data_IF_433684002386
#
_entry.id   IF_433684002386
#
_cell.length_a   1.000
_cell.length_b   1.000
_cell.length_c   1.000
_cell.angle_alpha   90.00
_cell.angle_beta   90.00
_cell.angle_gamma   90.00
#
_symmetry.space_group_name_H-M   'P 1'
#
loop_
_entity.id
_entity.type
_entity.pdbx_description
1 polymer ?
#
# COMPACT_ATOMS: atom_id res chain seq x y z
N UNK A 1 27.02 7.45 18.36
CA UNK A 1 27.85 7.31 16.76
C UNK A 1 27.08 8.66 15.80
N UNK A 2 27.77 9.55 15.60
CA UNK A 2 27.35 10.46 14.99
C UNK A 2 26.42 10.26 13.48
N UNK A 3 25.24 10.79 13.41
CA UNK A 3 23.94 10.55 11.91
C UNK A 3 24.71 11.69 11.05
N UNK A 4 25.51 10.97 10.31
CA UNK A 4 25.91 12.22 8.81
C UNK A 4 24.62 12.19 8.26
N UNK A 5 24.32 13.78 8.51
CA UNK A 5 23.04 13.82 7.27
C UNK A 5 24.02 14.19 6.13
N UNK A 6 23.42 13.89 5.04
CA UNK A 6 23.74 14.31 3.90
C UNK A 6 22.61 15.13 3.21
N UNK A 7 23.29 15.89 2.66
CA UNK A 7 22.51 17.16 1.68
C UNK A 7 22.45 16.04 0.33
N UNK A 8 21.20 15.82 -0.60
CA UNK A 8 20.92 15.76 -1.24
C UNK A 8 21.65 16.01 -2.66
N UNK A 9 22.93 15.21 -3.11
CA UNK A 9 23.39 16.09 -4.17
C UNK A 9 24.02 14.69 -5.74
N UNK A 10 24.26 15.24 -6.77
CA UNK A 10 24.01 14.59 -8.17
C UNK A 10 25.94 14.19 -7.68
N UNK A 11 26.62 13.44 -8.88
CA UNK A 11 28.11 13.07 -8.95
C UNK A 11 28.73 14.47 -8.57
N UNK A 12 28.55 15.27 -9.29
CA UNK A 12 29.20 16.77 -9.51
C UNK A 12 29.01 17.42 -7.83
N UNK A 13 28.19 17.18 -6.75
CA UNK A 13 28.17 17.80 -5.86
C UNK A 13 26.87 19.04 -5.85
N UNK A 14 26.13 19.18 -7.04
CA UNK A 14 25.18 20.32 -6.76
C UNK A 14 24.06 19.66 -6.34
N UNK A 15 23.01 20.51 -5.52
CA UNK A 15 21.60 19.86 -4.99
C UNK A 15 20.93 18.80 -6.41
N UNK A 16 20.49 17.97 -5.76
CA UNK A 16 19.41 17.02 -6.76
C UNK A 16 18.07 18.09 -7.08
N UNK A 17 17.61 18.12 -8.24
CA UNK A 17 15.80 18.52 -8.64
C UNK A 17 15.28 17.83 -8.09
N UNK A 18 13.68 18.08 -7.55
CA UNK A 18 13.07 17.24 -7.46
C UNK A 18 12.99 15.93 -8.43
N UNK A 19 12.60 16.59 -9.60
CA UNK A 19 12.66 15.05 -10.53
C UNK A 19 13.73 13.99 -10.19
N UNK A 20 14.63 14.57 -9.99
CA UNK A 20 16.16 13.57 -9.29
C UNK A 20 15.85 13.18 -8.12
N UNK A 21 15.11 13.62 -7.90
CA UNK A 21 15.04 13.00 -6.08
C UNK A 21 13.72 12.06 -6.07
N UNK A 22 13.14 12.71 -7.05
CA UNK A 22 11.75 11.33 -7.10
C UNK A 22 12.14 10.18 -7.91
N UNK A 23 13.06 10.26 -8.73
CA UNK A 23 13.51 9.32 -9.46
C UNK A 23 14.23 8.17 -8.52
N UNK A 24 15.26 9.04 -7.89
CA UNK A 24 16.23 8.19 -6.47
C UNK A 24 15.18 7.70 -5.30
N UNK A 25 14.51 8.51 -5.11
CA UNK A 25 13.68 8.08 -3.80
C UNK A 25 12.46 6.86 -4.19
N UNK A 26 11.49 7.54 -4.83
CA UNK A 26 10.34 6.72 -6.08
C UNK A 26 10.30 5.61 -6.99
N UNK A 27 11.44 5.71 -7.46
CA UNK A 27 11.45 5.12 -9.15
C UNK A 27 10.46 6.09 -9.55
N UNK A 28 10.05 7.29 -9.83
CA UNK A 28 9.39 7.39 -10.92
C UNK A 28 9.97 8.15 -12.29
N UNK A 29 9.85 7.34 -12.69
CA UNK A 29 10.75 7.76 -14.11
C UNK A 29 9.80 8.66 -15.08
N UNK A 30 9.90 10.08 -14.95
CA UNK A 30 9.22 10.66 -16.24
C UNK A 30 8.23 11.69 -15.24
N UNK A 31 8.36 11.99 -14.14
CA UNK A 31 7.64 12.86 -13.54
C UNK A 31 8.50 14.58 -14.06
N UNK A 32 7.48 15.64 -13.99
CA UNK A 32 7.83 16.67 -14.32
C UNK A 32 8.61 17.35 -13.19
N UNK A 33 9.43 18.00 -12.87
CA UNK A 33 10.07 18.72 -11.64
C UNK A 33 8.74 19.08 -10.49
N UNK A 34 7.86 20.16 -11.64
CA UNK A 34 6.83 20.79 -10.69
C UNK A 34 5.87 19.62 -9.58
N UNK A 35 5.24 18.50 -10.97
CA UNK A 35 4.75 16.87 -10.23
C UNK A 35 5.49 16.50 -9.15
N UNK A 36 7.20 16.23 -9.28
CA UNK A 36 7.82 15.59 -8.32
C UNK A 36 8.04 16.24 -7.05
N UNK A 37 8.05 18.08 -7.45
CA UNK A 37 7.80 18.77 -5.97
C UNK A 37 6.70 18.96 -5.77
N UNK A 38 5.48 18.71 -5.83
CA UNK A 38 4.21 18.67 -5.15
C UNK A 38 3.81 16.95 -4.61
N UNK A 39 4.68 16.07 -5.20
CA UNK A 39 4.76 15.02 -4.39
C UNK A 39 5.96 14.56 -3.04
N UNK A 40 6.93 15.35 -3.39
CA UNK A 40 8.07 15.49 -2.44
C UNK A 40 8.03 15.75 -1.35
N UNK A 41 8.06 17.31 -1.68
CA UNK A 41 7.63 18.51 -0.53
C UNK A 41 6.69 18.20 0.60
N UNK A 42 5.28 17.67 0.70
CA UNK A 42 4.66 17.11 1.95
C UNK A 42 5.24 16.17 2.04
N UNK A 43 5.90 15.06 1.80
CA UNK A 43 6.47 14.06 1.63
C UNK A 43 7.78 13.98 2.87
N UNK A 44 8.73 14.83 2.41
CA UNK A 44 9.47 15.20 2.89
C UNK A 44 9.48 15.92 4.31
N UNK A 45 8.35 16.93 4.14
CA UNK A 45 8.00 17.89 5.54
C UNK A 45 7.36 17.24 6.38
N UNK A 46 6.72 15.82 6.32
CA UNK A 46 5.84 15.16 7.26
C UNK A 46 6.81 13.95 7.58
N UNK A 47 7.95 13.71 7.21
CA UNK A 47 9.12 12.95 7.56
C UNK A 47 9.93 13.25 8.46
N UNK A 48 10.12 12.59 9.81
CA UNK A 48 11.03 12.97 10.78
C UNK A 48 12.51 12.42 10.63
N UNK A 49 12.61 11.95 8.91
CA UNK A 49 14.00 11.55 8.62
C UNK A 49 14.20 12.80 7.87
N UNK A 50 13.53 14.00 7.23
CA UNK A 50 14.24 15.12 6.53
C UNK A 50 13.90 16.27 7.16
N UNK A 51 15.44 16.93 7.09
CA UNK A 51 15.24 18.53 7.31
C UNK A 51 16.08 19.35 5.83
N UNK A 52 15.79 20.26 6.30
CA UNK A 52 16.12 21.46 5.34
C UNK A 52 17.17 22.03 5.77
N UNK A 53 18.54 22.22 5.35
CA UNK A 53 19.48 23.62 5.51
C UNK A 53 19.30 24.93 5.43
N UNK A 54 20.14 25.57 5.56
CA UNK A 54 20.17 26.96 5.56
C UNK A 54 19.81 27.85 4.55
N UNK A 55 19.87 27.09 3.08
CA UNK A 55 20.19 27.41 2.06
C UNK A 55 18.83 26.76 1.48
N UNK A 56 18.19 25.95 2.36
CA UNK A 56 16.91 25.19 2.21
C UNK A 56 16.86 23.82 1.52
N UNK A 57 17.50 23.43 1.13
CA UNK A 57 17.87 21.89 0.70
C UNK A 57 17.78 20.74 1.25
N UNK A 58 16.72 19.82 0.69
CA UNK A 58 16.68 18.56 1.49
C UNK A 58 17.66 18.01 2.00
N UNK A 59 18.16 17.76 3.55
CA UNK A 59 19.09 16.76 4.09
C UNK A 59 18.44 15.50 4.49
N UNK A 60 18.94 14.73 4.39
CA UNK A 60 18.44 12.92 4.63
C UNK A 60 19.81 12.26 5.47
N UNK A 61 19.42 11.74 6.37
CA UNK A 61 20.52 10.70 7.14
C UNK A 61 21.12 9.88 6.00
N UNK A 62 22.35 9.16 6.24
CA UNK A 62 23.04 8.58 4.93
C UNK A 62 22.14 6.82 5.40
N UNK A 63 21.84 6.74 6.59
CA UNK A 63 21.17 5.32 6.83
C UNK A 63 19.74 4.87 5.81
N UNK A 64 19.41 6.41 5.65
CA UNK A 64 17.91 6.38 4.98
C UNK A 64 18.23 5.43 2.99
N UNK A 65 19.31 6.35 2.76
CA UNK A 65 20.05 6.17 1.87
C UNK A 65 20.98 4.38 1.16
N UNK A 66 21.05 4.27 2.67
CA UNK A 66 21.46 2.89 2.46
C UNK A 66 20.19 1.82 3.59
N UNK A 67 19.11 2.62 3.86
CA UNK A 67 17.59 1.61 3.96
C UNK A 67 17.49 0.69 2.76
N UNK A 68 15.99 -0.22 3.04
CA UNK A 68 14.93 -0.10 2.71
C UNK A 68 14.57 0.86 1.37
N UNK A 69 15.43 1.67 0.57
CA UNK A 69 14.84 2.00 -0.83
C UNK A 69 13.18 1.59 -1.24
N UNK A 70 12.22 2.64 -1.54
CA UNK A 70 11.43 2.25 -2.00
C UNK A 70 11.27 1.27 -3.52
N UNK A 71 12.17 1.04 -4.26
CA UNK A 71 12.16 0.41 -5.21
C UNK A 71 12.34 -0.59 -4.59
N UNK A 72 12.90 -1.24 -3.46
CA UNK A 72 13.50 -2.81 -2.72
C UNK A 72 12.20 -2.71 -2.41
N UNK A 73 11.03 -2.20 -1.73
CA UNK A 73 9.81 -2.53 -0.68
C UNK A 73 9.13 -3.57 -2.05
N UNK A 74 8.59 -4.51 -1.84
CA UNK A 74 7.40 -5.00 -2.21
C UNK A 74 6.26 -4.49 -2.01
N UNK A 75 4.71 -3.90 -2.63
CA UNK A 75 3.38 -3.18 -2.00
C UNK A 75 2.77 -4.91 -2.93
N UNK A 76 2.06 -4.82 -1.70
CA UNK A 76 0.68 -5.33 -2.02
C UNK A 76 -0.39 -4.54 -1.92
N UNK A 77 -0.99 -4.16 -2.56
CA UNK A 77 -1.85 -3.52 -3.19
C UNK A 77 -3.50 -4.39 -3.48
N UNK A 78 -4.27 -4.19 -1.91
CA UNK A 78 -5.39 -5.23 -1.96
C UNK A 78 -6.36 -4.41 -2.06
N UNK A 79 -7.10 -4.92 -2.68
CA UNK A 79 -8.89 -4.44 -2.52
C UNK A 79 -9.40 -6.14 -2.02
N UNK A 80 -10.79 -5.74 -1.66
CA UNK A 80 -11.36 -6.79 -1.26
C UNK A 80 -13.12 -6.54 -1.10
N UNK A 81 -13.31 -7.69 -1.23
CA UNK A 81 -15.08 -7.25 -1.54
C UNK A 81 -16.13 -7.86 -1.06
N UNK A 82 -17.01 -7.47 -0.27
CA UNK A 82 -17.46 -8.20 1.37
C UNK A 82 -19.15 -7.92 1.19
N UNK A 83 -19.59 -8.79 2.25
CA UNK A 83 -21.24 -9.37 2.75
C UNK A 83 -21.65 -7.96 3.36
N UNK A 84 -20.66 -7.09 3.37
CA UNK A 84 -21.07 -5.82 4.27
C UNK A 84 -19.60 -5.33 5.36
N UNK A 85 -19.88 -3.83 6.35
CA UNK A 85 -18.99 -3.47 6.98
C UNK A 85 -18.07 -4.08 7.45
N UNK A 86 -18.24 -5.35 8.50
CA UNK A 86 -16.88 -5.93 9.45
C UNK A 86 -17.47 -7.26 9.75
N UNK A 87 -16.46 -7.81 10.04
CA UNK A 87 -16.14 -9.06 10.34
C UNK A 87 -16.61 -9.19 11.96
N UNK A 88 -17.43 -10.21 13.01
CA UNK A 88 -17.72 -11.39 12.21
C UNK A 88 -18.61 -11.35 11.66
N UNK A 89 -19.87 -10.25 11.58
CA UNK A 89 -20.95 -9.50 11.29
C UNK A 89 -21.21 -10.26 9.66
N UNK A 90 -20.29 -10.19 9.20
CA UNK A 90 -20.17 -9.94 7.72
C UNK A 90 -18.86 -11.19 7.02
N UNK A 91 -19.11 -11.46 5.22
CA UNK A 91 -17.90 -12.29 5.41
C UNK A 91 -17.62 -11.71 3.75
N UNK A 92 -16.52 -12.21 3.40
CA UNK A 92 -15.46 -11.45 2.35
C UNK A 92 -16.42 -12.36 1.16
N UNK A 93 -16.37 -12.10 -0.46
CA UNK A 93 -16.96 -12.37 -1.15
C UNK A 93 -16.12 -12.55 -2.41
N UNK A 94 -14.98 -11.33 -2.45
CA UNK A 94 -13.40 -11.52 -2.86
C UNK A 94 -12.45 -11.09 -2.38
N UNK A 95 -11.15 -11.54 -2.27
CA UNK A 95 -9.71 -11.57 -2.61
C UNK A 95 -9.56 -10.97 -3.24
N UNK A 96 -9.06 -9.83 -3.79
CA UNK A 96 -7.94 -9.06 -4.98
C UNK A 96 -6.35 -8.55 -4.80
N UNK A 97 -5.26 -9.07 -5.10
CA UNK A 97 -4.25 -8.26 -4.63
C UNK A 97 -2.95 -8.15 -5.94
N UNK A 98 -2.54 -7.20 -6.18
CA UNK A 98 -1.52 -7.26 -6.83
C UNK A 98 -0.19 -6.43 -6.16
N UNK A 99 1.19 -7.35 -6.29
CA UNK A 99 2.28 -7.21 -6.17
C UNK A 99 2.87 -5.86 -7.08
N UNK A 100 3.64 -4.68 -6.23
CA UNK A 100 4.28 -4.02 -7.19
C UNK A 100 5.94 -3.96 -6.73
N UNK A 101 6.71 -3.87 -7.53
CA UNK A 101 8.19 -3.88 -6.87
C UNK A 101 8.94 -3.03 -7.69
N UNK A 102 9.57 -1.95 -7.25
CA UNK A 102 10.34 -1.13 -8.76
C UNK A 102 9.65 -0.57 -9.31
N UNK A 103 8.53 -0.19 -8.93
CA UNK A 103 6.90 0.41 -10.26
C UNK A 103 6.55 -0.42 -10.77
N UNK A 104 6.77 -1.90 -10.67
CA UNK A 104 6.91 -3.22 -12.29
C UNK A 104 5.47 -3.99 -11.13
N UNK A 105 4.63 -4.42 -11.77
CA UNK A 105 3.70 -5.40 -11.62
C UNK A 105 4.83 -6.75 -11.36
N UNK A 106 4.51 -7.33 -10.34
CA UNK A 106 5.28 -9.08 -10.07
C UNK A 106 4.30 -9.84 -9.81
N UNK A 107 3.30 -9.76 -9.74
CA UNK A 107 2.22 -11.15 -9.40
C UNK A 107 0.91 -10.27 -9.12
N UNK A 108 -0.30 -11.42 -9.01
CA UNK A 108 -1.62 -10.80 -8.75
C UNK A 108 -1.94 -12.23 -8.15
N UNK A 109 -2.93 -12.09 -7.58
CA UNK A 109 -3.44 -12.63 -6.72
C UNK A 109 -5.55 -12.29 -6.87
N UNK A 110 -6.31 -13.14 -7.52
CA UNK A 110 -7.74 -12.93 -7.23
C UNK A 110 -8.20 -13.97 -7.43
N UNK A 111 -9.51 -14.06 -6.25
CA UNK A 111 -10.37 -15.23 -5.75
C UNK A 111 -11.80 -14.42 -5.62
N UNK A 112 -12.38 -15.05 -6.06
CA UNK A 112 -14.18 -15.13 -5.59
C UNK A 112 -14.25 -15.99 -4.83
N UNK A 113 -14.92 -15.51 -3.43
CA UNK A 113 -15.02 -16.55 -2.26
C UNK A 113 -16.82 -17.26 -1.57
N UNK A 114 -17.27 -18.21 -1.28
CA UNK A 114 -18.06 -18.52 -1.18
C UNK A 114 -18.25 -17.81 0.29
N UNK A 115 -19.20 -16.66 0.12
CA UNK A 115 -19.58 -16.62 1.55
C UNK A 115 -20.05 -17.38 3.12
N UNK A 116 -20.42 -18.32 2.62
CA UNK A 116 -21.62 -19.19 3.21
C UNK A 116 -22.98 -18.20 3.37
N UNK A 117 -23.21 -17.24 3.05
CA UNK A 117 -24.49 -17.13 3.20
C UNK A 117 -24.90 -15.68 1.82
N UNK A 118 -26.54 -15.85 2.39
CA UNK A 118 -26.54 -14.65 1.00
C UNK A 118 -25.93 -12.72 1.14
N UNK A 119 -25.88 -13.05 -0.20
CA UNK A 119 -25.45 -11.35 -0.31
C UNK A 119 -26.85 -10.56 -0.37
N UNK A 120 -26.38 -9.24 0.70
CA UNK A 120 -27.62 -8.34 0.60
C UNK A 120 -27.52 -7.72 -0.89
N UNK A 121 -29.00 -7.55 -1.52
CA UNK A 121 -29.00 -6.83 -2.84
C UNK A 121 -28.42 -5.72 -2.94
N UNK A 122 -28.22 -4.68 -1.36
CA UNK A 122 -27.65 -3.27 -1.93
C UNK A 122 -26.24 -3.82 -2.08
N UNK A 123 -25.62 -4.72 -1.46
CA UNK A 123 -24.32 -5.22 -1.91
C UNK A 123 -23.76 -5.65 -3.08
N UNK A 124 -25.19 -6.76 -3.65
CA UNK A 124 -24.65 -7.13 -4.89
C UNK A 124 -24.81 -5.75 -5.87
N UNK A 125 -25.49 -4.86 -5.97
CA UNK A 125 -25.99 -3.80 -6.71
C UNK A 125 -24.65 -2.85 -6.62
N UNK A 126 -23.79 -2.67 -5.79
CA UNK A 126 -22.59 -1.87 -5.29
C UNK A 126 -21.72 -2.44 -6.05
N UNK A 127 -21.19 -4.11 -5.90
CA UNK A 127 -20.00 -4.34 -6.22
C UNK A 127 -20.24 -5.43 -7.57
N UNK A 128 -21.79 -5.42 -8.05
CA UNK A 128 -21.55 -6.83 -9.04
C UNK A 128 -21.35 -7.93 -8.73
N UNK A 129 -21.08 -8.54 -7.44
CA UNK A 129 -20.92 -9.93 -7.37
C UNK A 129 -22.45 -10.98 -6.24
N UNK A 130 -22.71 -11.26 -7.23
CA UNK A 130 -24.02 -12.04 -6.64
C UNK A 130 -24.07 -13.32 -5.98
N UNK A 131 -25.00 -13.95 -5.75
CA UNK A 131 -24.50 -15.51 -5.30
C UNK A 131 -24.24 -16.38 -5.98
N UNK A 132 -25.07 -16.43 -7.15
CA UNK A 132 -24.93 -17.10 -8.26
C UNK A 132 -23.55 -17.28 -8.79
N UNK A 133 -22.82 -16.08 -8.72
CA UNK A 133 -21.24 -16.13 -9.09
C UNK A 133 -20.46 -16.80 -8.04
N UNK A 134 -20.47 -16.84 -6.86
CA UNK A 134 -19.88 -17.17 -5.70
C UNK A 134 -20.67 -18.63 -5.13
N UNK A 135 -21.53 -19.28 -5.80
CA UNK A 135 -22.04 -20.64 -5.02
C UNK A 135 -21.33 -21.55 -5.12
N UNK A 136 -20.65 -21.59 -6.18
CA UNK A 136 -19.57 -23.15 -6.83
C UNK A 136 -18.45 -22.62 -6.02
N UNK A 137 -18.02 -21.34 -5.36
CA UNK A 137 -16.51 -21.20 -5.75
C UNK A 137 -16.75 -21.54 -4.17
N UNK A 138 -14.67 -21.70 -4.16
CA UNK A 138 -13.67 -22.00 -2.39
C UNK A 138 -14.37 -21.22 -1.22
N UNK A 139 -14.63 -21.70 -0.17
CA UNK A 139 -14.78 -21.18 0.84
C UNK A 139 -13.43 -20.25 1.40
N UNK A 140 -13.53 -19.58 2.33
CA UNK A 140 -12.33 -18.52 2.42
C UNK A 140 -11.63 -19.51 3.61
N UNK A 141 -11.67 -20.07 4.51
CA UNK A 141 -10.62 -21.18 4.75
C UNK A 141 -10.02 -21.87 3.51
N UNK A 142 -10.43 -22.10 2.60
CA UNK A 142 -9.67 -22.72 1.46
C UNK A 142 -8.76 -21.37 1.00
N UNK A 143 -9.27 -20.51 0.34
CA UNK A 143 -8.27 -19.40 -0.15
C UNK A 143 -7.64 -18.60 0.47
N UNK A 144 -8.15 -18.15 2.02
CA UNK A 144 -6.84 -17.28 2.54
C UNK A 144 -5.73 -17.50 3.14
N UNK A 145 -5.26 -18.83 3.08
CA UNK A 145 -3.71 -19.16 3.20
C UNK A 145 -2.40 -19.02 2.13
N UNK A 146 -3.42 -19.21 0.95
CA UNK A 146 -2.98 -18.24 -0.25
C UNK A 146 -2.71 -17.21 -0.79
N UNK A 147 -3.62 -16.40 -0.10
CA UNK A 147 -3.69 -15.16 0.10
C UNK A 147 -2.82 -14.26 0.80
N UNK A 148 -2.46 -15.07 2.17
CA UNK A 148 -2.21 -14.46 3.09
C UNK A 148 -0.36 -14.39 2.88
N UNK A 149 -0.43 -15.79 2.44
CA UNK A 149 1.34 -16.30 1.47
C UNK A 149 1.35 -14.53 0.55
N UNK A 150 0.35 -14.68 -0.26
CA UNK A 150 0.91 -13.97 -1.43
C UNK A 150 1.13 -12.35 -0.56
N UNK A 151 0.46 -12.13 0.37
CA UNK A 151 0.62 -10.84 0.95
C UNK A 151 2.09 -10.80 2.13
N UNK A 152 2.50 -11.58 2.17
CA UNK A 152 3.48 -12.20 2.83
C UNK A 152 4.50 -10.91 2.49
N UNK A 153 5.32 -10.77 3.99
CA UNK A 153 6.64 -9.71 3.83
C UNK A 153 6.54 -8.10 2.58
N UNK A 154 5.22 -8.10 1.84
CA UNK A 154 4.52 -6.72 1.54
C UNK A 154 4.39 -5.74 2.57
N UNK A 155 4.47 -3.94 2.02
CA UNK A 155 3.88 -3.52 2.99
C UNK A 155 2.53 -3.70 1.94
N UNK A 156 1.43 -3.35 2.87
CA UNK A 156 -0.28 -3.33 2.74
C UNK A 156 -0.23 -2.30 2.13
N UNK A 157 -1.09 -2.44 0.65
CA UNK A 157 -1.95 -0.97 0.60
C UNK A 157 -3.20 -1.38 0.18
N UNK A 158 -3.61 0.07 0.42
CA UNK A 158 -5.28 -0.61 0.26
C UNK A 158 -6.11 1.11 0.24
N UNK A 159 -7.28 0.96 -0.38
CA UNK A 159 -7.84 2.77 -0.36
C UNK A 159 -8.99 2.60 0.75
N UNK A 160 -8.60 3.28 1.62
CA UNK A 160 -9.55 3.05 3.17
C UNK A 160 -9.12 1.84 3.99
N UNK A 161 -7.59 1.17 3.54
CA UNK A 161 -7.39 0.39 4.58
C UNK A 161 -7.46 -0.14 5.74
N UNK A 162 -7.89 -0.07 6.95
CA UNK A 162 -8.75 -0.13 8.14
C UNK A 162 -9.40 -0.72 7.60
N UNK A 163 -10.49 -0.90 6.31
CA UNK A 163 -11.63 -1.61 6.21
C UNK A 163 -10.40 -2.85 5.94
N UNK A 164 -10.24 -3.27 4.76
CA UNK A 164 -9.63 -4.52 4.13
C UNK A 164 -8.74 -5.06 5.36
N UNK A 165 -7.21 -4.15 5.83
CA UNK A 165 -6.79 -5.31 6.78
C UNK A 165 -7.29 -5.39 8.02
N UNK A 166 -8.66 -5.15 8.84
CA UNK A 166 -9.92 -6.08 9.94
C UNK A 166 -9.96 -6.99 9.43
N UNK A 167 -10.62 -7.25 8.08
CA UNK A 167 -10.94 -8.44 7.27
C UNK A 167 -9.92 -9.66 7.07
N UNK A 168 -8.84 -9.23 6.74
CA UNK A 168 -7.82 -9.72 6.78
C UNK A 168 -7.29 -10.35 7.87
N UNK A 169 -6.93 -9.43 8.67
CA UNK A 169 -6.58 -9.72 10.28
C UNK A 169 -7.80 -10.36 10.90
N UNK A 170 -8.44 -10.57 11.32
CA UNK A 170 -9.97 -11.47 11.51
C UNK A 170 -9.39 -12.54 11.29
N UNK A 171 -9.57 -12.66 9.90
CA UNK A 171 -9.63 -14.42 9.22
C UNK A 171 -8.23 -15.01 9.44
N UNK A 172 -6.93 -14.46 9.58
CA UNK A 172 -5.85 -14.33 9.50
C UNK A 172 -5.93 -15.28 11.07
N UNK A 173 -6.42 -14.85 11.97
CA UNK A 173 -6.43 -15.06 13.68
C UNK A 173 -7.33 -16.05 13.66
N UNK A 174 -8.99 -15.86 13.03
CA UNK A 174 -9.57 -17.00 13.29
C UNK A 174 -9.10 -18.34 12.67
N UNK A 175 -8.80 -18.54 11.60
CA UNK A 175 -8.80 -19.35 10.58
C UNK A 175 -7.49 -20.20 10.39
N UNK A 176 -6.48 -19.40 11.10
CA UNK A 176 -4.86 -19.92 11.02
C UNK A 176 -4.20 -19.59 12.23
N UNK A 177 -4.84 -19.32 12.99
CA UNK A 177 -4.03 -18.85 14.59
C UNK A 177 -2.85 -17.88 14.04
N UNK A 178 -2.84 -16.86 13.09
CA UNK A 178 -1.64 -16.32 12.43
C UNK A 178 -2.08 -14.62 13.01
N UNK A 179 -1.17 -14.03 13.66
CA UNK A 179 -0.80 -12.35 13.78
C UNK A 179 -0.74 -12.03 12.42
N UNK A 180 -1.47 -10.87 11.79
CA UNK A 180 -1.28 -10.16 10.65
C UNK A 180 -0.80 -9.03 10.70
N UNK A 181 0.10 -8.28 11.06
CA UNK A 181 0.54 -6.72 11.19
C UNK A 181 1.54 -6.63 10.52
N UNK A 182 1.14 -5.96 8.97
CA UNK A 182 2.31 -5.86 8.01
C UNK A 182 2.43 -4.10 8.16
N UNK A 183 3.45 -3.51 7.81
CA UNK A 183 3.60 -1.97 7.58
C UNK A 183 2.41 -1.41 6.29
N UNK A 184 1.51 -0.84 6.68
CA UNK A 184 0.41 -0.38 6.33
C UNK A 184 0.69 1.07 5.04
N UNK A 185 0.09 0.93 3.76
CA UNK A 185 0.14 2.61 3.34
C UNK A 185 -1.82 2.52 2.93
N UNK A 186 -2.38 3.68 3.46
CA UNK A 186 -3.65 3.93 2.98
C UNK A 186 -3.78 4.94 2.40
N UNK A 187 -3.95 4.82 0.96
CA UNK A 187 -3.70 5.83 -0.75
C UNK A 187 -5.31 6.64 -0.38
N UNK A 188 -6.03 6.33 0.21
CA UNK A 188 -6.89 7.39 0.98
C UNK A 188 -6.31 8.67 1.46
N UNK A 189 -5.97 8.46 2.75
CA UNK A 189 -4.91 8.83 3.63
C UNK A 189 -3.66 9.89 2.85
N UNK A 190 -2.92 9.22 1.68
CA UNK A 190 -1.85 10.04 0.99
C UNK A 190 -2.87 10.93 0.23
N UNK A 191 -3.44 10.57 -0.30
CA UNK A 191 -4.58 11.36 -1.47
C UNK A 191 -5.10 12.76 -0.40
N UNK A 192 -5.23 12.67 0.56
CA UNK A 192 -5.66 13.82 1.76
C UNK A 192 -4.87 14.42 2.13
N UNK A 193 -3.44 14.07 1.61
CA UNK A 193 -2.61 14.81 2.36
C UNK A 193 -1.41 15.65 0.69
N UNK A 194 -1.61 14.40 -0.10
CA UNK A 194 -0.74 15.33 -1.30
C UNK A 194 -2.05 16.01 -2.14
N UNK A 195 -2.85 15.84 -2.27
CA UNK A 195 -4.41 16.32 -2.74
C UNK A 195 -5.04 16.86 -1.90
N UNK A 196 -4.72 18.36 -1.07
CA UNK A 196 -5.94 18.55 -0.25
C UNK A 196 -7.10 19.23 -0.49
N UNK A 197 -6.87 19.49 -1.73
CA UNK A 197 -8.00 20.26 -2.48
C UNK A 197 -8.88 19.64 -3.71
N UNK A 198 -8.30 18.57 -3.87
CA UNK A 198 -9.28 17.65 -4.73
C UNK A 198 -10.75 17.12 -4.35
#
# INVERSE_FOLDING_TARGET
MAHRTHRLQDKEGKPLSYSALAQLLLASGGLSEKHSQAILEPLLEASPLASRDEEGFWKIPESFLSGRFLPQLTFAVVDIETTGGRPPQHRITELAAVKVRGGKLTGEFSALVNPGREIPWSVVRLTGISDAMVADCPDLMEVMPGFLDFVSDCVFVAHCANFDLHFVRYYAGEFLGREFDPPVLCTFKLAQRLLPQA
#
